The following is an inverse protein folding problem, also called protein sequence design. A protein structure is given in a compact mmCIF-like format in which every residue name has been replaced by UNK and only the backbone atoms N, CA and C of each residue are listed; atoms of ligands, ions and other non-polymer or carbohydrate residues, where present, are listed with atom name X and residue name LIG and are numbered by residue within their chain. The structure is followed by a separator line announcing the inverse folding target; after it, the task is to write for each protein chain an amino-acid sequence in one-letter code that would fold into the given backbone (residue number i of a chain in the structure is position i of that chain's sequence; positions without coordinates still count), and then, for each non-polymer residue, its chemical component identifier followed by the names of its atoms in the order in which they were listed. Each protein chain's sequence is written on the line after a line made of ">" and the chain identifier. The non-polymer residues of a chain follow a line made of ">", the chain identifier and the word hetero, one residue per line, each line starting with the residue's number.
data_IF_133105223704
#
_entry.id   IF_133105223704
#
_cell.length_a   1.000
_cell.length_b   1.000
_cell.length_c   1.000
_cell.angle_alpha   90.00
_cell.angle_beta   90.00
_cell.angle_gamma   90.00
#
_symmetry.space_group_name_H-M   'P 1'
#
loop_
_entity.id
_entity.type
_entity.pdbx_description
1 polymer ?
#
# COMPACT_ATOMS: atom_id res chain seq x y z
N UNK A 1 -6.93 -23.68 -10.44
CA UNK A 1 -7.50 -22.24 -9.92
C UNK A 1 -6.86 -22.20 -8.56
N UNK A 2 -6.94 -23.38 -7.75
CA UNK A 2 -6.13 -23.25 -6.31
C UNK A 2 -4.92 -21.97 -6.17
N UNK A 3 -3.92 -22.15 -6.83
CA UNK A 3 -2.97 -20.88 -6.83
C UNK A 3 -3.57 -19.47 -6.69
N UNK A 4 -4.46 -19.94 -7.57
CA UNK A 4 -5.06 -17.79 -7.87
C UNK A 4 -6.15 -17.57 -6.67
N UNK A 5 -6.83 -18.94 -6.16
CA UNK A 5 -7.62 -18.82 -4.70
C UNK A 5 -6.07 -18.36 -3.69
N UNK A 6 -6.04 -19.58 -3.60
CA UNK A 6 -4.88 -19.56 -2.05
C UNK A 6 -3.41 -17.47 -2.06
N UNK A 7 -3.22 -17.34 -3.48
CA UNK A 7 -3.03 -15.88 -3.55
C UNK A 7 -3.76 -14.46 -3.13
N UNK A 8 -5.87 -14.57 -3.77
CA UNK A 8 -6.26 -13.70 -3.30
C UNK A 8 -7.29 -13.59 -1.74
N UNK A 9 -6.71 -15.59 -1.01
CA UNK A 9 -6.83 -15.04 -0.04
C UNK A 9 -5.77 -15.17 1.44
N UNK A 10 -4.76 -15.61 1.20
CA UNK A 10 -3.36 -15.50 1.70
C UNK A 10 -3.02 -14.46 1.61
N UNK A 11 -2.72 -13.34 -0.22
CA UNK A 11 -1.94 -12.02 -0.24
C UNK A 11 -2.69 -11.09 -0.14
N UNK A 12 -3.80 -11.14 -0.81
CA UNK A 12 -4.89 -10.29 -0.81
C UNK A 12 -5.65 -9.43 0.47
N UNK A 13 -6.17 -10.67 0.46
CA UNK A 13 -6.88 -10.31 2.05
C UNK A 13 -5.55 -10.24 3.68
N UNK A 14 -5.37 -11.36 3.72
CA UNK A 14 -4.40 -11.17 4.86
C UNK A 14 -3.25 -10.60 5.05
N UNK A 15 -1.82 -10.41 3.83
CA UNK A 15 -1.15 -10.00 3.94
C UNK A 15 -1.12 -8.38 3.30
N UNK A 16 -2.44 -8.15 2.32
CA UNK A 16 -1.89 -6.22 1.99
C UNK A 16 -2.89 -5.52 2.79
N UNK A 17 -4.23 -6.44 2.85
CA UNK A 17 -5.38 -5.55 3.74
C UNK A 17 -5.35 -5.49 5.48
N UNK A 18 -4.29 -6.76 5.81
CA UNK A 18 -4.36 -6.62 7.26
C UNK A 18 -2.79 -6.54 7.52
N UNK A 19 -1.91 -7.39 7.18
CA UNK A 19 -0.56 -7.15 8.29
C UNK A 19 -0.16 -5.77 6.85
N UNK A 20 -0.28 -5.34 5.93
CA UNK A 20 1.37 -4.21 5.20
C UNK A 20 0.53 -2.67 6.00
N UNK A 21 -1.71 -2.89 6.19
CA UNK A 21 -1.84 -2.00 6.03
C UNK A 21 -1.53 -1.34 7.89
N UNK A 22 -1.48 -2.89 8.57
CA UNK A 22 -0.86 -2.58 9.92
C UNK A 22 0.41 -1.67 10.26
N UNK A 23 1.27 -2.33 9.69
CA UNK A 23 2.85 -1.56 9.37
C UNK A 23 2.92 -0.18 8.73
N UNK A 24 2.02 -0.05 7.72
CA UNK A 24 1.56 1.38 7.58
C UNK A 24 1.38 2.06 8.64
N UNK A 25 0.07 1.69 9.50
CA UNK A 25 -0.08 2.29 10.82
C UNK A 25 0.01 2.59 12.03
N UNK A 26 1.52 1.65 12.05
CA UNK A 26 2.43 1.73 12.99
C UNK A 26 3.55 3.06 12.57
N UNK A 27 3.83 2.96 10.96
CA UNK A 27 5.17 3.73 10.80
C UNK A 27 4.39 5.47 10.76
N UNK A 28 3.74 5.68 9.81
CA UNK A 28 3.22 7.19 9.38
C UNK A 28 3.03 7.65 10.60
N UNK A 29 2.37 7.53 12.16
CA UNK A 29 2.69 8.61 12.92
C UNK A 29 4.14 8.76 13.80
N UNK A 30 4.75 7.66 13.45
CA UNK A 30 5.72 8.03 13.68
C UNK A 30 7.00 8.96 13.00
N UNK A 31 7.04 8.37 11.33
CA UNK A 31 7.07 9.43 10.65
C UNK A 31 6.94 10.69 10.91
N UNK A 32 5.75 10.87 10.88
CA UNK A 32 5.43 12.22 11.00
C UNK A 32 5.56 13.25 12.22
N UNK A 33 5.33 12.66 13.43
CA UNK A 33 6.23 13.26 14.60
C UNK A 33 7.86 13.58 14.82
N UNK A 34 8.54 12.23 13.81
CA UNK A 34 9.89 12.50 13.64
C UNK A 34 10.14 14.00 12.52
N UNK A 35 9.54 13.54 11.59
CA UNK A 35 9.63 15.01 10.94
C UNK A 35 9.21 16.50 11.35
N UNK A 36 7.79 16.45 11.88
CA UNK A 36 7.49 17.43 12.63
C UNK A 36 8.95 17.94 13.70
N UNK A 37 9.29 16.99 14.52
CA UNK A 37 10.32 17.77 15.41
C UNK A 37 11.74 17.71 15.03
N UNK A 38 12.42 17.10 13.87
CA UNK A 38 13.05 17.71 13.22
C UNK A 38 12.91 19.10 12.15
N UNK A 39 11.83 19.56 11.92
CA UNK A 39 11.53 20.92 11.58
C UNK A 39 11.46 22.18 12.72
N UNK A 40 11.09 21.44 14.25
CA UNK A 40 11.11 22.30 15.26
C UNK A 40 12.53 22.67 16.34
N UNK A 41 14.00 21.82 15.02
CA UNK A 41 15.03 22.17 16.43
C UNK A 41 16.29 23.11 16.03
N UNK A 42 16.50 23.95 16.22
CA UNK A 42 17.04 25.04 16.49
C UNK A 42 18.78 24.47 16.47
N UNK A 43 19.07 23.82 17.23
CA UNK A 43 20.62 22.82 17.44
C UNK A 43 21.31 21.43 16.34
N UNK A 44 22.25 21.91 16.18
CA UNK A 44 22.82 20.59 14.74
C UNK A 44 23.02 19.48 15.40
N UNK A 45 23.66 19.62 17.00
CA UNK A 45 24.33 18.15 17.09
C UNK A 45 22.70 17.04 17.21
N UNK A 46 22.01 17.01 17.82
CA UNK A 46 19.97 16.81 17.65
C UNK A 46 19.80 16.30 16.71
N UNK A 47 20.20 17.21 15.73
CA UNK A 47 19.75 17.20 14.07
C UNK A 47 19.97 15.73 13.53
N UNK A 48 21.25 15.49 13.71
CA UNK A 48 21.98 14.63 12.94
C UNK A 48 21.00 13.37 13.07
N UNK A 49 20.95 12.68 14.41
CA UNK A 49 20.27 11.76 15.26
C UNK A 49 19.11 11.44 14.35
N UNK A 50 18.46 12.84 14.56
CA UNK A 50 16.91 12.36 14.16
C UNK A 50 16.82 12.31 12.63
N UNK A 51 17.52 13.25 11.73
CA UNK A 51 17.45 12.88 9.98
C UNK A 51 18.26 11.77 10.41
N UNK A 52 18.97 10.93 10.64
CA UNK A 52 19.27 9.77 10.20
C UNK A 52 17.96 8.88 10.85
N UNK A 53 17.16 9.00 11.81
CA UNK A 53 15.86 8.01 12.21
C UNK A 53 14.79 8.72 11.07
N UNK A 54 14.94 9.70 10.36
CA UNK A 54 13.76 10.03 9.26
C UNK A 54 14.25 9.57 8.29
N UNK A 55 15.14 9.17 7.84
CA UNK A 55 15.57 8.40 6.64
C UNK A 55 15.60 6.83 6.76
N UNK A 56 15.75 6.78 8.10
CA UNK A 56 15.44 5.33 8.25
C UNK A 56 13.99 5.10 8.23
N UNK A 57 12.90 5.84 8.69
CA UNK A 57 11.80 5.70 8.56
C UNK A 57 11.09 5.81 6.96
N UNK A 58 11.47 6.90 5.95
CA UNK A 58 11.59 6.23 4.91
C UNK A 58 11.72 5.08 3.74
N UNK A 59 13.35 4.75 4.40
CA UNK A 59 13.72 3.42 4.20
C UNK A 59 12.71 2.03 4.66
N UNK A 60 12.20 2.39 5.61
CA UNK A 60 10.90 1.64 5.96
C UNK A 60 9.16 1.79 5.06
N UNK A 61 9.69 2.62 4.53
CA UNK A 61 8.49 2.92 4.08
C UNK A 61 8.77 2.97 2.59
N UNK A 62 9.74 2.62 2.06
CA UNK A 62 10.03 2.17 0.55
C UNK A 62 9.70 0.25 0.74
N UNK A 63 10.54 0.02 1.43
CA UNK A 63 10.16 -1.40 1.87
C UNK A 63 8.89 -2.15 1.78
N UNK A 64 8.07 -1.38 2.73
CA UNK A 64 6.54 -2.05 2.73
C UNK A 64 5.64 -1.37 1.33
N UNK A 65 6.00 -0.58 0.56
CA UNK A 65 5.69 0.09 -0.63
C UNK A 65 6.36 -1.03 -2.33
N UNK A 66 7.48 -1.31 -1.69
CA UNK A 66 7.85 -2.25 -2.51
C UNK A 66 7.30 -3.68 -2.25
N UNK A 67 7.07 -4.00 -0.91
CA UNK A 67 6.07 -5.53 -0.87
C UNK A 67 4.62 -5.20 -1.57
N UNK A 68 3.83 -4.31 -0.81
CA UNK A 68 2.92 -4.20 -2.24
C UNK A 68 3.19 -3.87 -3.73
N UNK A 69 3.96 -3.51 -4.04
CA UNK A 69 4.01 -3.73 -5.93
C UNK A 69 4.33 -5.09 -5.84
N UNK A 70 5.47 -5.96 -5.17
CA UNK A 70 5.35 -7.78 -5.43
C UNK A 70 4.09 -8.16 -4.92
N UNK A 71 3.13 -8.10 -4.51
CA UNK A 71 1.65 -7.94 -4.29
C UNK A 71 0.56 -8.42 -5.50
N UNK A 72 1.46 -6.85 -6.17
CA UNK A 72 0.82 -6.40 -7.25
C UNK A 72 1.08 -7.31 -8.38
N UNK A 73 1.98 -7.42 -8.39
CA UNK A 73 3.14 -7.85 -10.05
C UNK A 73 2.64 -9.38 -10.03
N UNK A 74 2.37 -10.50 -8.88
CA UNK A 74 2.21 -11.44 -8.69
C UNK A 74 0.72 -11.52 -9.11
N UNK A 75 0.27 -10.73 -8.54
CA UNK A 75 -1.47 -10.98 -8.76
C UNK A 75 -1.76 -10.40 -9.92
N UNK A 76 -1.30 -9.51 -11.15
CA UNK A 76 -1.08 -9.75 -12.80
C UNK A 76 -0.42 -10.85 -13.07
N UNK A 77 0.50 -11.17 -12.54
CA UNK A 77 1.15 -12.58 -13.61
C UNK A 77 0.36 -13.56 -13.56
N UNK A 78 -0.17 -14.23 -12.37
CA UNK A 78 -1.44 -15.21 -11.87
C UNK A 78 -2.75 -15.02 -12.67
N UNK A 79 -3.43 -13.78 -12.85
CA UNK A 79 -4.87 -13.31 -13.10
C UNK A 79 -4.96 -13.42 -14.65
N UNK A 80 -3.96 -12.32 -14.91
CA UNK A 80 -4.06 -11.96 -16.35
C UNK A 80 -3.81 -13.38 -17.36
N UNK A 81 -3.04 -14.29 -16.83
CA UNK A 81 -2.80 -15.49 -17.42
C UNK A 81 -3.79 -16.36 -17.69
N UNK A 82 -5.28 -15.83 -17.30
CA UNK A 82 -6.30 -16.54 -16.97
C UNK A 82 -7.56 -16.12 -18.51
N UNK A 83 -6.82 -16.72 -19.15
CA UNK A 83 -7.13 -16.12 -20.71
C UNK A 83 -8.44 -17.18 -21.21
N UNK A 84 -8.63 -18.32 -20.41
CA UNK A 84 -9.62 -18.98 -20.39
C UNK A 84 -10.85 -19.03 -19.57
N UNK A 85 -10.59 -17.84 -18.29
CA UNK A 85 -11.63 -17.72 -17.44
C UNK A 85 -12.80 -17.22 -17.91
N UNK A 86 -13.98 -16.71 -17.30
CA UNK A 86 -14.97 -16.23 -17.48
C UNK A 86 -14.91 -14.62 -17.88
N UNK A 87 -15.65 -14.04 -18.71
CA UNK A 87 -15.67 -12.63 -19.07
C UNK A 87 -16.22 -11.64 -17.44
N UNK A 88 -16.58 -12.22 -16.58
CA UNK A 88 -16.68 -11.18 -15.35
C UNK A 88 -15.61 -11.45 -13.99
N UNK A 89 -15.12 -12.59 -14.09
CA UNK A 89 -13.95 -12.62 -13.38
C UNK A 89 -13.04 -11.84 -14.11
N UNK A 90 -12.67 -11.53 -15.26
CA UNK A 90 -11.38 -11.16 -15.90
C UNK A 90 -11.87 -9.82 -15.76
N UNK A 91 -13.36 -9.25 -16.10
CA UNK A 91 -13.41 -7.54 -15.90
C UNK A 91 -13.10 -7.26 -14.42
N UNK A 92 -13.76 -8.45 -13.04
CA UNK A 92 -13.59 -8.19 -12.20
C UNK A 92 -12.10 -7.86 -11.81
N UNK A 93 -11.51 -8.51 -12.18
CA UNK A 93 -9.86 -8.46 -11.56
C UNK A 93 -9.17 -7.09 -12.40
N UNK A 94 -9.54 -6.57 -13.46
CA UNK A 94 -8.83 -5.99 -14.19
C UNK A 94 -9.15 -4.48 -13.29
N UNK A 95 -10.67 -4.43 -13.05
CA UNK A 95 -11.02 -3.51 -12.49
C UNK A 95 -10.22 -3.14 -10.84
N UNK A 96 -10.10 -4.47 -9.85
CA UNK A 96 -9.23 -4.22 -8.80
C UNK A 96 -7.78 -4.01 -9.19
N UNK A 97 -7.25 -4.61 -10.38
CA UNK A 97 -5.66 -3.91 -10.71
C UNK A 97 -5.42 -2.72 -10.90
N UNK A 98 -6.59 -2.18 -11.71
CA UNK A 98 -6.17 -0.79 -12.04
C UNK A 98 -6.27 0.16 -10.86
N UNK A 99 -7.56 -0.25 -9.69
CA UNK A 99 -8.00 0.16 -8.62
C UNK A 99 -6.40 0.33 -7.60
N UNK A 100 -6.16 -1.23 -7.64
CA UNK A 100 -4.56 -1.37 -6.94
C UNK A 100 -3.35 -0.54 -7.32
N UNK A 101 -3.79 -0.22 -8.42
CA UNK A 101 -2.09 0.23 -9.09
C UNK A 101 -2.51 1.98 -8.89
N UNK A 102 -3.73 2.40 -8.83
CA UNK A 102 -3.79 3.96 -8.42
C UNK A 102 -3.79 4.36 -7.26
N UNK A 103 -3.86 3.21 -6.86
CA UNK A 103 -3.63 3.37 -4.68
C UNK A 103 -1.81 3.31 -5.00
N UNK A 104 -1.08 2.82 -5.55
CA UNK A 104 0.17 2.18 -4.96
C UNK A 104 0.59 3.03 -5.68
N UNK A 105 0.20 4.10 -6.95
CA UNK A 105 0.87 5.48 -7.43
C UNK A 105 0.70 6.63 -6.72
N UNK A 106 -0.70 6.46 -6.15
CA UNK A 106 -0.80 8.04 -4.80
C UNK A 106 -0.22 7.71 -3.70
N UNK A 107 0.23 6.23 -3.60
CA UNK A 107 1.52 6.46 -1.66
C UNK A 107 2.86 6.49 -2.32
N UNK A 108 3.46 6.32 -3.26
CA UNK A 108 4.39 6.76 -4.65
C UNK A 108 4.34 8.21 -4.25
N UNK A 109 3.60 8.80 -4.84
CA UNK A 109 3.90 10.36 -5.24
C UNK A 109 3.75 11.11 -3.76
N UNK A 110 2.79 10.30 -2.98
CA UNK A 110 2.69 11.15 -1.37
C UNK A 110 3.77 11.00 -0.63
N UNK A 111 4.52 9.71 -0.74
CA UNK A 111 5.96 9.77 -0.04
C UNK A 111 7.10 9.94 -0.92
N UNK A 112 7.21 10.26 -2.04
CA UNK A 112 8.41 11.19 -2.75
C UNK A 112 8.40 12.85 -2.41
N UNK A 113 7.45 12.88 -2.17
CA UNK A 113 6.30 14.69 -1.75
C UNK A 113 7.20 14.75 -0.52
N UNK A 114 6.86 13.74 0.15
CA UNK A 114 7.02 14.30 1.46
C UNK A 114 8.34 14.06 1.91
N UNK A 115 9.37 12.91 1.30
CA UNK A 115 10.79 13.05 1.44
C UNK A 115 10.95 13.97 0.81
N UNK A 116 11.33 14.55 -0.05
CA UNK A 116 11.58 15.51 -1.05
C UNK A 116 11.61 17.19 -0.28
N UNK A 117 10.33 17.01 0.92
CA UNK A 117 9.88 18.09 1.30
C UNK A 117 9.51 17.95 2.43
N UNK A 118 10.84 17.21 3.10
CA UNK A 118 10.75 16.97 5.05
C UNK A 118 11.31 18.41 5.74
N UNK A 119 11.88 18.91 5.54
CA UNK A 119 12.14 20.90 5.72
C UNK A 119 11.32 21.63 5.72
N UNK A 120 10.20 21.32 5.19
CA UNK A 120 9.32 22.41 4.76
C UNK A 120 7.82 22.11 4.45
N UNK A 121 7.77 20.70 4.71
CA UNK A 121 6.25 20.10 4.38
C UNK A 121 5.17 20.55 5.50
N UNK A 122 4.52 21.17 5.15
CA UNK A 122 3.24 21.64 6.45
C UNK A 122 2.63 20.43 7.41
N UNK A 123 2.49 20.49 8.55
CA UNK A 123 1.60 19.52 9.41
C UNK A 123 0.06 18.82 8.80
N UNK A 124 -0.63 20.25 8.43
CA UNK A 124 -1.62 19.71 7.75
C UNK A 124 -1.82 19.35 6.80
N UNK A 125 -0.91 18.91 5.33
CA UNK A 125 -0.11 18.02 4.78
C UNK A 125 0.03 16.59 5.15
N UNK A 126 1.18 16.53 6.48
CA UNK A 126 0.82 15.66 6.73
C UNK A 126 -0.01 15.06 7.30
N UNK A 127 -0.95 15.52 8.06
CA UNK A 127 -2.18 14.49 8.12
C UNK A 127 -3.10 14.45 7.32
N UNK A 128 -3.21 15.42 6.30
CA UNK A 128 -3.69 14.22 4.49
C UNK A 128 -3.27 13.24 4.24
N UNK A 129 -1.96 13.11 4.10
CA UNK A 129 -1.07 11.75 3.90
C UNK A 129 -0.93 10.85 4.61
N UNK A 130 -0.89 10.81 6.09
CA UNK A 130 -1.42 9.87 7.02
C UNK A 130 -2.70 9.26 6.63
N UNK A 131 -3.89 10.17 6.22
CA UNK A 131 -5.27 9.74 6.23
C UNK A 131 -5.33 9.05 5.11
N UNK A 132 -4.71 9.90 3.63
CA UNK A 132 -4.99 8.68 2.33
C UNK A 132 -3.73 7.79 1.91
N UNK A 133 -2.86 7.49 2.71
CA UNK A 133 -2.04 6.35 3.07
C UNK A 133 -2.45 5.27 3.36
N UNK A 134 -3.46 5.30 4.55
CA UNK A 134 -4.14 4.39 5.78
C UNK A 134 -5.54 3.99 4.40
N UNK A 135 -6.09 4.92 4.23
CA UNK A 135 -7.49 4.35 2.91
C UNK A 135 -7.00 3.54 2.04
N UNK A 136 -7.32 2.42 2.30
CA UNK A 136 -7.36 1.96 1.31
C UNK A 136 -8.81 1.64 0.48
N UNK A 137 -9.20 2.92 -0.29
CA UNK A 137 -10.50 3.11 -0.43
C UNK A 137 -10.96 2.61 -1.56
N UNK A 138 -10.30 2.24 -2.23
CA UNK A 138 -10.25 1.13 -3.47
C UNK A 138 -10.04 -0.48 -3.29
N UNK A 139 -9.44 -0.42 -2.72
CA UNK A 139 -9.31 -2.11 -2.63
C UNK A 139 -9.70 -2.42 -0.90
N UNK A 140 -10.97 -3.07 -1.16
CA UNK A 140 -11.38 -3.54 -0.27
C UNK A 140 -11.60 -4.83 0.26
N UNK A 141 -12.08 -5.60 1.34
CA UNK A 141 -12.54 -6.73 2.02
C UNK A 141 -13.45 -7.06 1.13
N UNK A 142 -14.32 -6.44 1.05
CA UNK A 142 -15.71 -6.83 0.09
C UNK A 142 -15.53 -6.89 -1.27
N UNK A 143 -14.50 -6.41 -2.25
CA UNK A 143 -14.46 -6.60 -3.49
C UNK A 143 -13.53 -7.79 -3.43
N UNK A 144 -12.65 -8.04 -2.70
CA UNK A 144 -11.59 -9.37 -2.29
C UNK A 144 -12.56 -10.50 -2.51
N UNK A 145 -13.18 -10.71 -1.46
CA UNK A 145 -14.63 -11.63 -1.33
C UNK A 145 -15.10 -11.99 -2.17
N UNK A 146 -15.89 -10.26 -3.45
CA UNK A 146 -16.45 -10.92 -4.21
C UNK A 146 -15.55 -11.75 -5.18
N UNK A 147 -14.44 -11.14 -5.50
CA UNK A 147 -13.62 -12.01 -6.62
C UNK A 147 -13.45 -13.44 -5.91
N UNK A 148 -12.88 -13.38 -4.95
CA UNK A 148 -13.32 -15.19 -4.41
C UNK A 148 -14.79 -16.08 -4.71
N UNK A 149 -15.53 -14.83 -4.05
CA UNK A 149 -16.68 -15.82 -4.81
C UNK A 149 -16.55 -16.62 -6.24
N UNK A 150 -16.15 -15.72 -7.17
CA UNK A 150 -16.39 -15.85 -8.85
C UNK A 150 -15.30 -16.70 -9.02
N UNK A 151 -14.08 -17.19 -8.68
CA UNK A 151 -13.50 -18.01 -8.70
C UNK A 151 -13.31 -19.40 -8.28
N UNK A 152 -14.71 -19.19 -7.20
CA UNK A 152 -15.04 -20.71 -6.48
C UNK A 152 -16.30 -21.25 -7.41
N UNK A 153 -16.92 -20.11 -8.09
CA UNK A 153 -18.25 -20.61 -8.78
C UNK A 153 -17.76 -20.83 -10.12
N UNK A 154 -16.60 -20.15 -10.65
CA UNK A 154 -15.82 -21.34 -11.80
C UNK A 154 -14.86 -22.30 -12.04
N UNK A 155 -14.21 -23.16 -10.32
CA UNK A 155 -13.99 -24.49 -10.06
C UNK A 155 -14.91 -25.35 -10.05
N UNK A 156 -16.72 -24.94 -9.58
CA UNK A 156 -17.96 -25.84 -9.42
C UNK A 156 -18.53 -25.92 -10.87
N UNK A 157 -18.10 -25.32 -11.63
CA UNK A 157 -18.99 -25.09 -12.98
C UNK A 157 -18.03 -25.51 -14.12
#
# INVERSE_FOLDING_TARGET
>A
MDKVLAYVEGTLLDEYLELLASRWSALLPRLTKRTQRLQALPELTTANELQSAVEDDFQLASKLLHAEHGIYQEGVALLDGLSQSSPLLRHTWRLLAKDFLAELAAKEMMLAHWKSSVATITSDTLRVYNHALLAHARVTKARVHHLIALIREEESG
#
